data_IF_894403781904
#
_entry.id   IF_894403781904
#
_cell.length_a   1.000
_cell.length_b   1.000
_cell.length_c   1.000
_cell.angle_alpha   90.00
_cell.angle_beta   90.00
_cell.angle_gamma   90.00
#
_symmetry.space_group_name_H-M   'P 1'
#
loop_
_entity.id
_entity.type
_entity.pdbx_description
1 polymer ?
#
# COMPACT_ATOMS: atom_id res chain seq x y z
N UNK A 1 7.48 7.84 -18.91
CA UNK A 1 5.99 8.11 -18.78
C UNK A 1 5.34 7.33 -18.29
N UNK A 2 3.92 7.22 -17.59
CA UNK A 2 3.27 6.34 -17.42
C UNK A 2 1.96 6.60 -17.84
N UNK A 3 1.08 5.37 -18.19
CA UNK A 3 0.00 5.42 -18.81
C UNK A 3 -0.67 4.25 -18.43
N UNK A 4 -1.90 4.42 -18.17
CA UNK A 4 -2.69 3.76 -17.56
C UNK A 4 -4.40 4.10 -18.07
N UNK A 5 -5.24 2.63 -18.19
CA UNK A 5 -6.83 2.50 -19.09
C UNK A 5 -6.99 1.37 -18.63
N UNK A 6 -8.16 1.25 -18.64
CA UNK A 6 -9.20 0.23 -18.36
C UNK A 6 -9.22 -0.60 -19.58
N UNK A 7 -9.06 0.11 -20.59
CA UNK A 7 -9.65 -0.37 -22.10
C UNK A 7 -8.30 -0.58 -22.97
N UNK A 8 -7.60 -1.86 -22.94
CA UNK A 8 -6.35 -2.27 -23.32
C UNK A 8 -6.01 -1.87 -24.88
N UNK A 9 -6.77 -1.61 -25.87
CA UNK A 9 -6.82 -1.16 -27.36
C UNK A 9 -6.57 0.09 -27.15
N UNK A 10 -7.53 0.92 -26.33
CA UNK A 10 -6.89 2.59 -26.11
C UNK A 10 -5.72 2.82 -25.39
N UNK A 11 -5.23 2.26 -24.26
CA UNK A 11 -4.56 2.02 -24.11
C UNK A 11 -3.07 2.07 -24.92
N UNK A 12 -3.44 0.58 -25.56
CA UNK A 12 -1.96 0.69 -26.66
C UNK A 12 -2.15 1.73 -27.60
N UNK A 13 -2.94 2.21 -28.29
CA UNK A 13 -3.08 3.48 -29.53
C UNK A 13 -2.44 4.91 -28.55
N UNK A 14 -2.89 4.65 -27.38
CA UNK A 14 -2.53 5.85 -26.23
C UNK A 14 -0.83 6.19 -26.57
N UNK A 15 -0.02 4.85 -26.28
CA UNK A 15 1.14 4.10 -26.64
C UNK A 15 1.98 4.61 -27.45
N UNK A 16 1.27 4.00 -28.77
CA UNK A 16 1.34 4.26 -29.45
C UNK A 16 1.77 5.54 -30.15
N UNK A 17 1.07 6.39 -30.32
CA UNK A 17 0.83 7.93 -30.42
C UNK A 17 2.32 8.70 -29.38
N UNK A 18 2.24 8.76 -28.16
CA UNK A 18 2.93 9.03 -27.74
C UNK A 18 4.65 8.57 -27.37
N UNK A 19 5.02 7.39 -27.91
CA UNK A 19 5.81 6.97 -28.79
C UNK A 19 6.56 7.09 -29.83
N UNK A 20 5.89 7.50 -31.08
CA UNK A 20 6.09 8.09 -31.63
C UNK A 20 6.13 9.66 -31.74
N UNK A 21 5.77 10.43 -30.78
CA UNK A 21 6.18 11.79 -30.25
C UNK A 21 7.29 11.82 -29.54
N UNK A 22 7.95 10.35 -28.17
CA UNK A 22 8.68 10.85 -27.52
C UNK A 22 9.91 10.51 -28.52
N UNK A 23 10.15 9.42 -29.81
CA UNK A 23 11.29 8.91 -30.35
C UNK A 23 11.76 10.20 -31.69
N UNK A 24 11.01 11.27 -31.69
CA UNK A 24 11.80 12.34 -31.95
C UNK A 24 12.39 13.34 -31.58
N UNK A 25 12.50 13.38 -29.90
CA UNK A 25 13.30 13.90 -29.30
C UNK A 25 13.83 13.18 -28.10
N UNK A 26 13.95 11.53 -28.01
CA UNK A 26 14.74 10.91 -27.16
C UNK A 26 14.19 9.89 -27.31
N UNK A 27 15.13 8.79 -26.80
CA UNK A 27 15.32 7.46 -27.14
C UNK A 27 14.68 6.58 -26.30
N UNK A 28 13.54 5.72 -26.38
CA UNK A 28 12.88 4.82 -25.48
C UNK A 28 13.79 3.36 -25.42
N UNK A 29 14.32 3.89 -24.07
CA UNK A 29 15.45 3.15 -23.90
C UNK A 29 14.66 1.36 -22.71
N UNK A 30 13.28 1.73 -22.54
CA UNK A 30 12.68 0.68 -21.85
C UNK A 30 11.05 1.16 -22.08
N UNK A 31 10.14 -0.14 -22.28
CA UNK A 31 8.91 -0.11 -22.02
C UNK A 31 8.20 -1.18 -21.45
N UNK A 32 7.35 -1.17 -20.19
CA UNK A 32 7.32 -1.30 -19.57
C UNK A 32 5.66 -2.12 -19.72
N UNK A 33 4.98 -3.37 -19.43
CA UNK A 33 3.28 -3.52 -19.76
C UNK A 33 3.13 -3.84 -18.21
N UNK A 34 2.54 -3.55 -17.40
CA UNK A 34 1.99 -3.76 -16.21
C UNK A 34 0.39 -4.35 -16.36
N UNK A 35 -0.18 -5.66 -15.36
CA UNK A 35 -1.42 -5.80 -15.40
C UNK A 35 -1.82 -6.18 -13.91
N UNK A 36 -3.03 -5.48 -13.07
CA UNK A 36 -3.87 -5.57 -12.28
C UNK A 36 -4.40 -6.67 -11.81
N UNK A 37 -3.64 -7.13 -10.86
CA UNK A 37 -3.75 -8.49 -10.52
C UNK A 37 -5.61 -8.36 -9.44
N UNK A 38 -6.36 -9.31 -9.90
CA UNK A 38 -7.59 -9.12 -8.95
C UNK A 38 -8.21 -10.54 -8.77
N UNK A 39 -8.79 -10.45 -7.41
CA UNK A 39 -9.94 -11.89 -6.65
C UNK A 39 -11.14 -12.53 -7.78
N UNK A 40 -11.27 -13.02 -7.61
CA UNK A 40 -12.87 -12.99 -8.43
C UNK A 40 -14.24 -11.62 -7.85
N UNK A 41 -13.65 -11.41 -6.76
CA UNK A 41 -15.14 -10.79 -6.41
C UNK A 41 -14.51 -8.45 -6.85
N UNK A 42 -13.33 -9.13 -7.64
CA UNK A 42 -12.94 -7.96 -8.16
C UNK A 42 -11.77 -6.91 -7.41
N UNK A 43 -11.53 -6.94 -6.61
CA UNK A 43 -10.15 -6.74 -5.74
C UNK A 43 -8.92 -6.57 -6.07
N UNK A 44 -8.37 -5.70 -5.78
CA UNK A 44 -6.79 -5.97 -6.14
C UNK A 44 -6.39 -6.44 -5.42
N UNK A 45 -4.92 -7.05 -5.48
CA UNK A 45 -4.12 -8.24 -5.10
C UNK A 45 -2.86 -7.84 -5.64
N UNK A 46 -1.53 -7.95 -5.04
CA UNK A 46 -0.44 -8.71 -4.98
C UNK A 46 -0.09 -9.78 -5.74
N UNK A 47 0.75 -10.13 -6.25
CA UNK A 47 1.51 -11.34 -6.44
C UNK A 47 1.17 -12.47 -5.76
N UNK A 48 2.03 -12.30 -4.26
CA UNK A 48 1.37 -12.96 -3.18
C UNK A 48 0.14 -13.54 -2.63
N UNK A 49 -1.08 -12.49 -3.25
CA UNK A 49 -2.50 -12.69 -3.67
C UNK A 49 -2.60 -12.17 -1.85
N UNK A 50 -1.87 -11.45 -1.81
CA UNK A 50 -2.84 -10.45 -0.29
C UNK A 50 -3.21 -8.85 -1.40
N UNK A 51 -4.32 -8.84 -0.69
CA UNK A 51 -4.99 -7.30 -1.54
C UNK A 51 -3.79 -6.35 -0.69
N UNK A 52 -3.87 -5.23 -2.12
CA UNK A 52 -3.10 -4.06 -2.27
C UNK A 52 -3.85 -2.95 -2.50
N UNK A 53 -3.05 -1.68 -1.71
CA UNK A 53 -3.79 -0.41 -1.88
C UNK A 53 -4.65 -0.52 -0.99
N UNK A 54 -4.88 -0.84 -0.09
CA UNK A 54 -5.64 -1.20 0.97
C UNK A 54 -5.08 0.18 1.67
N UNK A 55 -4.68 0.44 2.75
CA UNK A 55 -3.77 1.29 2.98
C UNK A 55 -3.10 2.83 3.14
N UNK A 56 -4.12 3.19 2.07
CA UNK A 56 -3.32 4.48 1.13
C UNK A 56 -3.82 5.61 2.13
N UNK A 57 -2.60 7.13 2.29
CA UNK A 57 -2.87 8.04 2.48
C UNK A 57 -4.47 9.02 1.86
N UNK A 58 -5.20 9.65 2.62
CA UNK A 58 -5.91 10.11 1.55
C UNK A 58 -5.70 12.06 1.73
N UNK A 59 -5.64 12.29 0.28
CA UNK A 59 -4.76 13.79 0.37
C UNK A 59 -6.14 14.65 -0.15
N UNK A 60 -7.63 13.85 -1.08
CA UNK A 60 -8.23 14.68 -1.39
C UNK A 60 -9.41 14.95 -0.57
N UNK A 61 -10.66 15.69 -0.21
CA UNK A 61 -11.45 15.73 0.30
C UNK A 61 -12.86 14.79 -0.11
N UNK A 62 -12.65 14.15 -1.39
CA UNK A 62 -13.52 13.12 -2.17
C UNK A 62 -13.04 11.57 -1.50
N UNK A 63 -11.33 11.70 -1.40
CA UNK A 63 -11.09 10.22 -1.17
C UNK A 63 -11.36 10.24 0.59
N UNK A 64 -11.42 11.32 1.49
CA UNK A 64 -12.13 11.18 2.76
C UNK A 64 -13.28 11.24 3.00
N UNK A 65 -14.35 11.26 2.18
CA UNK A 65 -15.41 11.58 2.29
C UNK A 65 -15.88 10.43 1.93
N UNK A 66 -15.80 9.38 0.75
CA UNK A 66 -15.42 8.31 0.35
C UNK A 66 -15.13 7.09 1.45
N UNK A 67 -13.72 7.38 2.13
CA UNK A 67 -13.57 6.53 3.37
C UNK A 67 -14.81 6.32 4.33
N UNK A 68 -15.08 7.39 4.35
CA UNK A 68 -16.01 7.85 5.68
C UNK A 68 -17.49 7.08 5.62
N UNK A 69 -17.58 7.42 4.12
CA UNK A 69 -19.08 6.14 3.73
C UNK A 69 -18.82 4.67 3.82
N UNK A 70 -17.70 4.63 3.84
CA UNK A 70 -17.10 2.96 3.85
C UNK A 70 -16.93 2.26 5.54
N UNK A 71 -16.15 3.22 5.76
CA UNK A 71 -16.07 3.32 7.51
C UNK A 71 -16.42 4.34 8.23
N UNK A 72 -17.62 3.95 9.23
CA UNK A 72 -18.17 5.00 9.74
C UNK A 72 -17.97 5.25 11.57
N UNK A 73 -16.56 4.79 11.43
CA UNK A 73 -16.22 5.13 12.56
C UNK A 73 -15.21 6.40 12.65
N UNK A 74 -15.02 7.44 11.53
CA UNK A 74 -14.98 8.78 11.60
C UNK A 74 -13.13 8.54 12.01
N UNK A 75 -12.11 7.55 11.55
CA UNK A 75 -10.71 7.52 12.12
C UNK A 75 -10.66 7.77 13.47
N UNK A 76 -11.41 7.03 14.06
CA UNK A 76 -11.40 6.92 15.81
C UNK A 76 -10.16 6.01 16.13
N UNK A 77 -9.56 5.52 15.39
CA UNK A 77 -8.47 4.46 15.57
C UNK A 77 -6.97 5.25 14.55
N UNK A 78 -7.59 5.13 13.77
CA UNK A 78 -6.47 5.69 12.93
C UNK A 78 -6.65 6.87 11.77
N UNK A 79 -6.44 8.02 11.61
CA UNK A 79 -6.36 9.05 10.96
C UNK A 79 -5.16 8.72 9.45
N UNK A 80 -5.74 8.58 8.38
CA UNK A 80 -5.38 7.89 7.13
C UNK A 80 -4.88 9.72 6.18
N UNK A 81 -5.35 10.99 6.85
CA UNK A 81 -5.17 12.36 6.00
C UNK A 81 -4.29 12.67 6.20
N UNK A 82 -3.43 12.76 4.88
CA UNK A 82 -2.54 13.35 4.85
C UNK A 82 -2.69 15.06 4.20
N UNK A 83 -1.61 15.40 4.36
CA UNK A 83 -1.59 17.35 3.51
C UNK A 83 -0.96 16.99 2.21
N UNK A 84 -1.81 17.37 1.18
CA UNK A 84 -1.10 17.31 -0.12
C UNK A 84 -0.15 18.14 -0.42
N UNK A 85 0.82 18.87 0.85
CA UNK A 85 1.65 19.70 0.19
C UNK A 85 2.83 18.37 0.40
N UNK A 86 2.70 17.35 0.50
CA UNK A 86 3.64 15.70 1.03
C UNK A 86 3.97 15.25 -0.26
N UNK A 87 3.04 15.97 -1.46
CA UNK A 87 3.46 14.93 -2.47
C UNK A 87 3.05 15.64 -3.49
N UNK A 88 2.40 17.01 -4.00
CA UNK A 88 2.44 18.02 -4.42
C UNK A 88 3.64 19.27 -4.13
N UNK A 89 4.51 19.37 -5.10
CA UNK A 89 5.34 20.51 -5.25
C UNK A 89 4.95 21.59 -6.28
N UNK A 90 5.33 23.32 -5.94
CA UNK A 90 5.34 24.17 -7.32
C UNK A 90 6.44 23.67 -8.22
N UNK A 91 6.43 23.54 -9.39
CA UNK A 91 7.14 23.09 -10.83
C UNK A 91 7.96 24.49 -10.57
N UNK A 92 9.48 24.71 -10.33
CA UNK A 92 10.46 25.36 -10.60
C UNK A 92 10.44 26.37 -11.71
N UNK A 93 9.91 25.39 -12.82
CA UNK A 93 10.08 25.40 -13.96
C UNK A 93 8.70 25.77 -14.52
N UNK A 94 8.02 25.54 -13.91
CA UNK A 94 6.08 25.88 -14.71
C UNK A 94 5.77 27.04 -15.18
N UNK A 95 5.29 27.62 -15.96
CA UNK A 95 4.77 28.85 -16.42
C UNK A 95 3.78 29.20 -15.92
N UNK A 96 3.38 28.76 -15.22
CA UNK A 96 1.94 29.36 -14.41
C UNK A 96 1.74 29.31 -12.77
N UNK A 97 1.14 30.39 -12.07
CA UNK A 97 1.36 29.93 -11.02
C UNK A 97 0.31 28.32 -10.35
N UNK A 98 -0.08 27.83 -11.74
CA UNK A 98 -1.12 26.27 -10.88
C UNK A 98 -0.43 25.08 -11.45
N UNK A 99 1.11 25.38 -11.75
CA UNK A 99 2.19 24.07 -12.22
C UNK A 99 2.89 23.62 -11.10
N UNK A 100 2.28 22.40 -11.10
CA UNK A 100 2.93 21.77 -9.82
C UNK A 100 3.34 20.70 -10.43
N UNK A 101 4.34 19.72 -9.52
CA UNK A 101 4.96 18.54 -9.60
C UNK A 101 4.93 17.74 -9.11
N UNK A 102 5.73 16.11 -8.69
CA UNK A 102 5.67 15.36 -7.83
C UNK A 102 6.92 14.65 -8.24
N UNK A 103 7.40 13.80 -7.10
CA UNK A 103 8.20 12.78 -7.32
C UNK A 103 7.54 11.76 -7.51
N UNK A 104 8.27 10.79 -8.63
CA UNK A 104 7.98 9.71 -9.17
C UNK A 104 9.30 9.08 -8.92
N UNK A 105 9.13 7.36 -8.13
CA UNK A 105 10.86 6.49 -8.14
C UNK A 105 9.77 5.40 -8.45
N UNK A 106 10.42 5.04 -9.71
CA UNK A 106 9.99 3.68 -10.22
C UNK A 106 11.12 2.37 -9.33
N UNK A 107 10.61 1.33 -9.35
CA UNK A 107 11.58 -0.18 -8.89
C UNK A 107 10.83 -0.86 -9.94
N UNK A 108 11.39 -1.86 -10.73
CA UNK A 108 10.62 -3.16 -10.89
C UNK A 108 11.45 -3.97 -9.92
N UNK A 109 10.77 -4.89 -9.15
CA UNK A 109 10.61 -5.44 -8.37
C UNK A 109 9.97 -6.79 -8.85
N UNK A 110 11.19 -8.31 -9.09
CA UNK A 110 10.72 -9.41 -8.93
C UNK A 110 10.17 -10.27 -7.51
N UNK A 111 9.09 -11.12 -7.57
CA UNK A 111 7.96 -11.57 -6.60
C UNK A 111 8.48 -13.15 -6.94
N UNK A 112 9.07 -13.76 -5.46
CA UNK A 112 9.53 -15.12 -5.94
C UNK A 112 8.24 -15.64 -5.49
N UNK A 113 6.89 -15.84 -6.05
CA UNK A 113 5.56 -16.71 -5.39
C UNK A 113 5.84 -17.84 -5.23
N UNK A 114 6.44 -18.73 -5.78
CA UNK A 114 6.63 -20.27 -5.75
C UNK A 114 7.82 -20.81 -4.49
N UNK A 115 9.05 -19.55 -4.40
CA UNK A 115 9.82 -19.29 -3.13
C UNK A 115 8.73 -18.78 -1.66
N UNK A 116 8.00 -17.73 -1.67
CA UNK A 116 6.85 -17.49 -0.92
C UNK A 116 6.28 -18.48 -0.01
N UNK A 117 5.36 -19.14 -1.66
CA UNK A 117 4.33 -20.14 -0.71
C UNK A 117 5.22 -21.41 0.23
N UNK A 118 6.38 -21.79 -0.56
CA UNK A 118 7.02 -22.96 -0.13
C UNK A 118 7.57 -22.19 1.83
N UNK A 119 8.07 -21.06 1.96
CA UNK A 119 8.26 -20.36 2.99
C UNK A 119 7.01 -20.22 4.08
N UNK A 120 6.08 -19.66 3.78
CA UNK A 120 4.99 -19.61 4.47
C UNK A 120 4.61 -21.41 5.00
N UNK A 121 4.47 -22.29 4.17
CA UNK A 121 4.23 -23.59 4.68
C UNK A 121 5.11 -23.94 5.90
N UNK A 122 6.18 -23.38 5.34
CA UNK A 122 7.47 -23.75 6.79
C UNK A 122 7.53 -23.08 7.47
N UNK A 123 7.06 -21.95 7.94
CA UNK A 123 6.67 -21.61 8.96
C UNK A 123 5.17 -21.68 9.44
N UNK A 124 4.20 -22.13 9.05
CA UNK A 124 2.56 -23.02 9.45
C UNK A 124 3.14 -23.79 10.06
N UNK A 125 4.30 -24.72 9.33
CA UNK A 125 4.83 -26.13 9.89
C UNK A 125 5.18 -25.98 11.90
N UNK A 126 6.71 -24.76 11.49
CA UNK A 126 7.44 -24.50 12.56
C UNK A 126 6.14 -24.10 13.94
N UNK A 127 5.57 -22.75 13.43
CA UNK A 127 4.56 -22.69 14.25
C UNK A 127 3.19 -23.13 14.69
N UNK A 128 3.46 -24.30 14.28
CA UNK A 128 2.17 -24.95 14.56
C UNK A 128 0.59 -24.60 14.03
N UNK A 129 0.79 -23.78 13.00
CA UNK A 129 -0.56 -22.95 12.68
C UNK A 129 -1.05 -23.02 11.16
N UNK A 130 -2.03 -22.60 10.38
CA UNK A 130 -2.36 -22.58 9.06
C UNK A 130 -1.57 -21.46 8.66
N UNK A 131 -1.75 -22.21 7.33
CA UNK A 131 -0.88 -21.31 6.41
C UNK A 131 -1.18 -20.15 6.25
N UNK A 132 -2.70 -20.04 5.95
CA UNK A 132 -3.29 -18.44 5.94
C UNK A 132 -2.99 -17.60 7.03
N UNK A 133 -3.15 -18.17 8.36
CA UNK A 133 -2.48 -17.49 9.36
C UNK A 133 -0.55 -17.52 9.47
N UNK A 134 0.10 -17.92 9.24
CA UNK A 134 1.45 -17.86 8.58
C UNK A 134 1.78 -16.96 7.67
N UNK A 135 1.03 -16.74 6.56
CA UNK A 135 1.26 -15.77 5.92
C UNK A 135 0.47 -14.00 6.62
N UNK A 136 -0.28 -14.32 7.23
CA UNK A 136 -1.09 -13.22 8.06
C UNK A 136 0.16 -12.00 8.88
N UNK A 137 0.94 -13.27 9.32
CA UNK A 137 1.98 -12.79 10.21
C UNK A 137 3.20 -12.12 9.96
N UNK A 138 3.49 -12.83 8.10
CA UNK A 138 4.20 -12.14 7.60
C UNK A 138 3.80 -10.68 6.94
N UNK A 139 2.60 -10.69 7.00
CA UNK A 139 2.33 -9.43 5.65
C UNK A 139 1.35 -8.86 6.94
N UNK A 140 0.85 -9.01 8.08
CA UNK A 140 -0.03 -8.40 8.73
C UNK A 140 -1.62 -8.23 8.31
N UNK A 141 -2.09 -8.63 7.54
CA UNK A 141 -3.52 -8.90 7.03
C UNK A 141 -3.29 -10.24 6.63
N UNK A 142 -4.70 -11.11 6.32
CA UNK A 142 -5.00 -12.11 5.52
C UNK A 142 -5.22 -11.83 4.10
N UNK A 143 -5.22 -12.60 2.98
CA UNK A 143 -5.40 -12.24 1.98
C UNK A 143 -6.43 -11.71 1.24
N UNK A 144 -7.78 -11.72 2.17
CA UNK A 144 -8.86 -11.24 1.81
C UNK A 144 -8.91 -9.55 2.49
N UNK A 145 -7.61 -9.33 3.11
CA UNK A 145 -7.83 -7.99 3.80
C UNK A 145 -7.93 -7.73 5.16
N UNK A 146 -8.13 -8.95 5.70
CA UNK A 146 -8.83 -8.58 7.75
C UNK A 146 -7.12 -8.15 7.90
N UNK A 147 -7.19 -7.23 8.53
CA UNK A 147 -5.70 -7.05 9.96
C UNK A 147 -5.93 -7.69 10.66
N UNK A 148 -4.71 -8.85 10.95
CA UNK A 148 -4.42 -9.21 11.93
C UNK A 148 -4.35 -8.70 13.08
N UNK A 149 -4.13 -7.62 13.47
CA UNK A 149 -4.27 -6.95 14.72
C UNK A 149 -5.85 -6.92 15.02
N UNK A 150 -7.08 -7.07 14.48
CA UNK A 150 -8.80 -7.36 14.74
C UNK A 150 -8.92 -9.04 14.37
N UNK A 151 -8.04 -9.70 14.36
CA UNK A 151 -8.83 -11.20 14.30
C UNK A 151 -9.28 -11.35 15.51
N UNK A 152 -10.36 -12.26 15.57
CA UNK A 152 -11.72 -12.48 16.56
C UNK A 152 -12.64 -11.32 16.84
N UNK A 153 -12.26 -10.01 16.14
CA UNK A 153 -13.01 -8.76 16.34
C UNK A 153 -14.36 -8.69 15.23
N UNK A 154 -15.30 -8.08 15.28
CA UNK A 154 -16.40 -8.06 14.47
C UNK A 154 -15.75 -6.55 12.99
N UNK A 155 -14.95 -6.89 11.89
CA UNK A 155 -14.73 -5.92 10.93
C UNK A 155 -15.01 -5.80 10.08
N UNK A 156 -14.88 -5.05 8.95
CA UNK A 156 -14.81 -5.90 7.45
C UNK A 156 -13.87 -5.81 7.27
N UNK A 157 -13.41 -6.81 6.02
CA UNK A 157 -12.56 -7.83 6.22
C UNK A 157 -11.30 -5.92 5.00
N UNK A 158 -11.62 -5.00 5.35
CA UNK A 158 -10.86 -4.02 4.50
C UNK A 158 -10.57 -3.08 5.21
N UNK A 159 -10.83 -2.90 6.83
CA UNK A 159 -11.17 -1.86 7.10
C UNK A 159 -9.47 -1.40 7.78
N UNK A 160 -9.08 0.28 7.63
CA UNK A 160 -8.30 0.39 7.86
C UNK A 160 -8.37 1.36 9.28
N UNK A 161 -9.57 1.47 10.02
CA UNK A 161 -9.59 2.24 11.38
C UNK A 161 -9.30 1.34 12.65
N UNK A 162 -7.71 0.90 12.49
CA UNK A 162 -7.59 0.29 13.70
C UNK A 162 -6.02 0.91 14.26
N UNK A 163 -5.06 0.26 15.03
CA UNK A 163 -3.69 0.34 15.59
C UNK A 163 -3.40 -0.75 16.30
N UNK A 164 -2.14 -0.60 16.97
CA UNK A 164 -1.50 -1.56 17.12
C UNK A 164 -1.46 -1.43 19.00
N UNK A 165 -2.48 -0.16 19.74
CA UNK A 165 -2.11 0.05 20.92
C UNK A 165 -2.67 -1.18 22.16
N UNK A 166 -3.40 -1.94 21.32
CA UNK A 166 -3.75 -3.14 22.17
C UNK A 166 -2.84 -4.22 21.89
N UNK A 167 -1.93 -4.41 21.30
CA UNK A 167 -1.15 -5.33 20.76
C UNK A 167 0.41 -5.03 21.14
N UNK A 168 0.90 -4.21 22.04
CA UNK A 168 1.99 -3.60 22.82
C UNK A 168 3.40 -4.94 22.31
N UNK A 169 2.49 -6.22 22.78
CA UNK A 169 4.00 -7.14 22.60
C UNK A 169 3.87 -7.84 21.14
N UNK A 170 3.03 -7.34 20.30
CA UNK A 170 3.18 -7.72 18.78
C UNK A 170 2.74 -9.25 18.81
N UNK A 171 1.78 -9.89 19.92
CA UNK A 171 1.38 -11.32 20.13
C UNK A 171 0.76 -11.44 18.70
N UNK A 172 -0.27 -10.45 18.55
CA UNK A 172 -1.55 -11.20 17.56
C UNK A 172 -0.88 -10.47 16.24
N UNK A 173 -0.28 -9.32 16.12
CA UNK A 173 0.24 -8.97 14.46
C UNK A 173 1.88 -8.55 14.92
N UNK A 174 2.67 -9.61 14.52
CA UNK A 174 3.92 -9.22 14.46
C UNK A 174 4.89 -8.26 14.33
N UNK A 175 5.98 -7.62 15.55
CA UNK A 175 6.46 -5.97 14.86
C UNK A 175 7.00 -6.33 13.09
N UNK A 176 7.67 -7.50 12.51
CA UNK A 176 8.01 -7.73 11.30
C UNK A 176 6.74 -7.96 10.17
N UNK A 177 5.69 -8.21 10.69
CA UNK A 177 4.71 -7.84 9.79
C UNK A 177 4.26 -6.33 9.04
N UNK A 178 4.39 -7.04 7.56
CA UNK A 178 5.16 -5.71 6.82
C UNK A 178 4.44 -4.37 6.85
N UNK A 179 2.96 -4.48 7.20
CA UNK A 179 2.03 -3.63 7.23
C UNK A 179 2.15 -2.88 8.37
N UNK A 180 2.44 -3.69 9.59
CA UNK A 180 3.10 -2.90 10.84
C UNK A 180 4.11 -2.17 10.99
N UNK A 181 5.16 -2.60 10.26
CA UNK A 181 6.27 -2.22 10.27
C UNK A 181 6.67 -0.66 9.28
N UNK A 182 5.80 -0.94 8.16
CA UNK A 182 5.45 0.53 7.07
C UNK A 182 4.94 1.35 7.43
N UNK A 183 4.02 1.31 8.51
CA UNK A 183 2.79 1.96 8.89
C UNK A 183 2.29 1.64 10.46
N UNK A 184 3.31 1.92 11.58
CA UNK A 184 3.43 1.72 12.59
C UNK A 184 2.15 1.97 13.81
N UNK A 185 1.20 3.10 13.00
CA UNK A 185 0.00 3.63 13.97
C UNK A 185 0.16 3.68 15.12
N UNK A 186 1.19 4.37 15.35
CA UNK A 186 0.97 4.79 17.44
C UNK A 186 1.83 4.34 18.31
N UNK A 187 2.83 3.20 17.35
CA UNK A 187 3.09 1.77 17.73
C UNK A 187 4.83 2.03 17.82
N UNK A 188 5.32 3.64 17.10
CA UNK A 188 6.70 3.73 17.29
C UNK A 188 7.26 4.18 18.19
N UNK A 189 7.22 3.90 19.61
CA UNK A 189 7.61 4.19 21.05
C UNK A 189 7.88 2.35 20.89
N UNK A 190 7.04 1.67 20.66
CA UNK A 190 7.56 0.31 21.14
C UNK A 190 8.66 -0.50 19.77
N UNK A 191 8.61 -0.14 18.56
CA UNK A 191 9.10 -1.01 17.61
C UNK A 191 10.75 -0.15 17.50
N UNK A 192 10.86 1.08 18.62
CA UNK A 192 12.23 1.70 18.41
C UNK A 192 12.27 1.50 19.93
N UNK A 193 12.88 0.31 20.73
CA UNK A 193 13.24 0.77 21.30
C UNK A 193 14.70 1.27 21.28
N UNK A 194 15.22 1.24 20.11
CA UNK A 194 16.83 1.77 19.87
C UNK A 194 16.29 3.99 19.79
N UNK A 195 16.35 4.13 20.81
CA UNK A 195 16.52 5.46 21.41
C UNK A 195 16.68 6.99 19.74
N UNK A 196 15.68 6.68 18.86
CA UNK A 196 15.32 7.86 17.96
C UNK A 196 14.36 8.16 18.36
N UNK A 197 14.30 9.51 18.57
CA UNK A 197 13.58 10.59 19.17
C UNK A 197 13.15 11.27 17.84
N UNK A 198 11.90 9.93 17.70
CA UNK A 198 10.90 10.28 16.15
C UNK A 198 9.99 11.67 16.82
N UNK A 199 10.42 13.18 16.49
CA UNK A 199 9.73 14.31 17.31
C UNK A 199 8.42 14.70 16.49
N UNK A 200 7.78 13.73 15.68
CA UNK A 200 6.71 14.26 15.15
C UNK A 200 6.10 12.33 14.37
N UNK A 201 5.04 12.63 15.43
CA UNK A 201 3.71 10.96 15.22
C UNK A 201 3.33 10.83 13.87
N UNK A 202 3.55 11.36 12.67
CA UNK A 202 2.71 11.33 11.48
C UNK A 202 4.10 11.00 10.26
N UNK A 203 5.02 10.01 10.64
CA UNK A 203 5.41 9.56 9.23
C UNK A 203 4.53 8.36 8.53
N UNK A 204 3.74 9.16 7.59
CA UNK A 204 3.20 8.67 6.73
C UNK A 204 4.13 7.65 5.72
N UNK A 205 4.67 6.45 5.49
CA UNK A 205 6.01 6.09 4.98
C UNK A 205 4.62 5.40 3.61
N UNK A 206 4.42 6.00 2.53
CA UNK A 206 4.08 6.08 1.13
C UNK A 206 5.13 4.96 0.67
#
# INVERSE_FOLDING_TARGET
ILMADDNVDELSNKVYIVREEVEKIAEVVQEEKGFVLRQPEGKVIEHFGFRDGVSQPLFTKKDIEKERECDDTNFSNWDPRAPLSLVLLKDPFGKTEESYGSYLVYRKLEQDVPGWDEDVKKLAEKLNVSEPLAGAYTMGRFQDGTPLALEGEQSSNDTNNFNYQRDQTGSKCPFHAHIRKTNPRGDTGNLIATKIPLKEEKMHRI
#
